data_IF_562127648051
#
_entry.id   IF_562127648051
#
_cell.length_a   1.000
_cell.length_b   1.000
_cell.length_c   1.000
_cell.angle_alpha   90.00
_cell.angle_beta   90.00
_cell.angle_gamma   90.00
#
_symmetry.space_group_name_H-M   'P 1'
#
loop_
_entity.id
_entity.type
_entity.pdbx_description
1 polymer ?
#
# COMPACT_ATOMS: atom_id res chain seq x y z
N UNK A 1 15.40 -0.26 -15.50
CA UNK A 1 15.45 -1.88 -15.42
C UNK A 1 13.54 -1.41 -14.27
N UNK A 2 12.51 -1.78 -15.04
CA UNK A 2 11.25 -2.07 -14.25
C UNK A 2 11.04 -3.55 -13.79
N UNK A 3 11.70 -3.35 -12.68
CA UNK A 3 11.90 -4.95 -11.26
C UNK A 3 10.29 -4.72 -11.25
N UNK A 4 9.06 -5.25 -11.89
CA UNK A 4 7.63 -5.88 -11.29
C UNK A 4 8.14 -6.61 -10.83
N UNK A 5 8.35 -6.82 -9.25
CA UNK A 5 7.79 -7.69 -8.53
C UNK A 5 6.50 -8.70 -8.37
N UNK A 6 6.52 -9.66 -9.07
CA UNK A 6 4.69 -10.51 -8.98
C UNK A 6 4.89 -10.89 -8.09
N UNK A 7 3.62 -11.32 -7.24
CA UNK A 7 3.55 -12.33 -6.11
C UNK A 7 3.23 -13.63 -6.78
N UNK A 8 4.19 -14.67 -6.13
CA UNK A 8 4.08 -16.06 -6.68
C UNK A 8 2.90 -16.77 -5.42
N UNK A 9 2.06 -17.63 -5.61
CA UNK A 9 1.26 -17.97 -5.07
C UNK A 9 1.61 -18.77 -3.45
N UNK A 10 3.12 -18.98 -3.67
CA UNK A 10 3.48 -19.62 -1.82
C UNK A 10 4.12 -17.92 -1.74
N UNK A 11 4.25 -17.58 -1.89
CA UNK A 11 5.01 -15.96 -1.54
C UNK A 11 3.71 -15.35 -1.08
N UNK A 12 2.52 -15.50 -1.40
CA UNK A 12 0.92 -15.10 -1.11
C UNK A 12 0.79 -15.44 0.18
N UNK A 13 1.12 -16.94 0.06
CA UNK A 13 0.50 -18.07 1.34
C UNK A 13 2.15 -17.33 2.46
N UNK A 14 3.25 -17.11 2.62
CA UNK A 14 4.09 -17.03 3.01
C UNK A 14 3.92 -15.83 3.51
N UNK A 15 3.59 -14.62 2.85
CA UNK A 15 3.32 -13.41 3.86
C UNK A 15 2.48 -12.93 4.93
N UNK A 16 1.13 -14.00 4.88
CA UNK A 16 0.04 -13.68 6.50
C UNK A 16 1.18 -14.31 7.77
N UNK A 17 2.03 -15.48 7.66
CA UNK A 17 2.72 -16.54 8.19
C UNK A 17 3.94 -15.55 8.69
N UNK A 18 4.69 -14.64 7.58
CA UNK A 18 5.80 -13.63 7.94
C UNK A 18 5.32 -12.34 8.66
N UNK A 19 4.77 -12.32 8.09
CA UNK A 19 4.01 -11.20 9.28
C UNK A 19 3.50 -11.78 10.23
N UNK A 20 3.04 -12.77 10.88
CA UNK A 20 2.71 -12.94 12.07
C UNK A 20 3.97 -12.99 13.04
N UNK A 21 5.04 -13.90 12.12
CA UNK A 21 6.70 -13.66 13.24
C UNK A 21 7.18 -12.30 13.31
N UNK A 22 6.89 -11.33 12.40
CA UNK A 22 7.48 -10.13 12.71
C UNK A 22 6.39 -9.43 13.76
N UNK A 23 5.49 -9.64 13.72
CA UNK A 23 4.31 -8.92 15.06
C UNK A 23 4.70 -9.56 16.19
N UNK A 24 5.28 -11.22 16.57
CA UNK A 24 5.79 -11.59 17.61
C UNK A 24 7.17 -11.20 18.27
N UNK A 25 7.85 -10.48 17.49
CA UNK A 25 9.24 -10.15 17.50
C UNK A 25 9.34 -9.08 17.69
N UNK A 26 7.95 -8.27 16.90
CA UNK A 26 8.04 -6.79 17.75
C UNK A 26 7.10 -6.75 19.17
N UNK A 27 6.43 -7.71 19.58
CA UNK A 27 6.00 -7.73 20.73
C UNK A 27 6.85 -8.06 22.03
N UNK A 28 7.80 -8.77 21.43
CA UNK A 28 8.70 -9.39 22.49
C UNK A 28 9.90 -8.41 22.91
N UNK A 29 10.74 -7.71 21.54
CA UNK A 29 11.58 -6.76 21.47
C UNK A 29 11.88 -5.40 20.69
N UNK A 30 10.42 -4.66 21.52
CA UNK A 30 9.78 -3.49 21.18
C UNK A 30 11.05 -2.68 21.14
N UNK A 31 11.72 -2.43 21.87
CA UNK A 31 12.20 -1.11 22.40
C UNK A 31 13.62 -1.50 20.99
N UNK A 32 14.07 -2.67 20.69
CA UNK A 32 14.98 -2.66 19.75
C UNK A 32 14.43 -2.94 18.27
N UNK A 33 13.26 -3.28 18.10
CA UNK A 33 13.01 -3.73 16.53
C UNK A 33 12.17 -2.15 16.07
N UNK A 34 11.40 -1.55 16.74
CA UNK A 34 11.52 -0.56 16.66
C UNK A 34 11.78 1.14 15.74
N UNK A 35 12.77 0.80 16.31
CA UNK A 35 14.27 1.72 15.43
C UNK A 35 14.48 1.04 14.31
N UNK A 36 14.89 0.28 14.38
CA UNK A 36 15.11 -0.75 12.56
C UNK A 36 14.02 -0.41 11.98
N UNK A 37 12.62 -0.74 12.41
CA UNK A 37 11.18 -0.24 11.45
C UNK A 37 11.08 0.91 10.60
N UNK A 38 11.20 2.05 11.91
CA UNK A 38 11.46 3.60 11.68
C UNK A 38 11.99 3.80 10.69
N UNK A 39 13.74 3.43 10.85
CA UNK A 39 14.67 3.59 9.52
C UNK A 39 14.45 2.64 8.43
N UNK A 40 14.10 1.63 8.30
CA UNK A 40 13.56 1.40 7.06
C UNK A 40 12.26 1.71 6.08
N UNK A 41 11.58 2.25 7.37
CA UNK A 41 10.00 2.98 6.78
C UNK A 41 10.59 4.06 6.18
N UNK A 42 11.19 4.93 6.75
CA UNK A 42 12.19 6.15 5.76
C UNK A 42 12.62 6.20 5.24
N UNK A 43 13.41 4.95 5.00
CA UNK A 43 14.25 4.65 3.43
C UNK A 43 13.41 4.17 2.19
N UNK A 44 12.42 3.55 2.97
CA UNK A 44 11.36 3.09 1.80
C UNK A 44 10.40 4.41 1.31
N UNK A 45 9.93 5.28 2.53
CA UNK A 45 9.60 6.37 1.89
C UNK A 45 10.36 7.56 1.00
N UNK A 46 11.42 7.92 1.29
CA UNK A 46 12.30 8.53 0.39
C UNK A 46 12.68 7.82 -0.78
N UNK A 47 12.34 6.31 -0.88
CA UNK A 47 12.80 5.55 -2.38
C UNK A 47 11.26 6.03 -3.15
N UNK A 48 10.06 5.34 -2.31
CA UNK A 48 8.39 5.77 -2.47
C UNK A 48 8.57 7.21 -3.28
N UNK A 49 8.74 7.80 -2.51
CA UNK A 49 8.84 9.52 -2.91
C UNK A 49 9.32 10.08 -3.95
N UNK A 50 10.77 9.36 -4.16
CA UNK A 50 11.50 9.61 -5.59
C UNK A 50 11.12 9.79 -6.40
N UNK A 51 10.44 8.26 -6.81
CA UNK A 51 9.42 7.82 -7.34
C UNK A 51 8.22 8.54 -8.23
N UNK A 52 7.67 8.72 -6.91
CA UNK A 52 5.82 9.54 -7.28
C UNK A 52 6.51 10.69 -7.78
N UNK A 53 7.39 11.48 -7.52
CA UNK A 53 8.25 12.85 -7.51
C UNK A 53 8.76 12.97 -9.00
N UNK A 54 9.41 11.57 -9.37
CA UNK A 54 10.11 11.90 -10.72
C UNK A 54 9.31 12.14 -11.99
N UNK A 55 7.52 12.07 -12.20
CA UNK A 55 6.93 12.43 -13.16
C UNK A 55 6.77 13.93 -13.11
N UNK A 56 6.74 14.51 -11.79
CA UNK A 56 6.39 15.79 -11.89
C UNK A 56 7.70 16.96 -12.00
N UNK A 57 9.23 16.26 -11.92
CA UNK A 57 10.17 16.69 -11.78
C UNK A 57 10.71 16.72 -13.68
N UNK A 58 10.40 15.73 -13.97
CA UNK A 58 10.26 15.37 -15.65
C UNK A 58 9.31 16.46 -16.59
N UNK A 59 8.42 16.31 -15.73
CA UNK A 59 6.97 17.66 -15.97
C UNK A 59 8.04 19.56 -16.19
N UNK A 60 8.58 19.50 -14.93
CA UNK A 60 8.97 20.96 -14.54
C UNK A 60 10.27 21.22 -15.12
N UNK A 61 11.34 20.45 -15.62
CA UNK A 61 12.35 20.09 -16.06
C UNK A 61 12.37 20.21 -17.72
N UNK A 62 11.28 19.86 -18.22
CA UNK A 62 11.20 19.72 -19.72
C UNK A 62 11.24 21.27 -20.38
N UNK A 63 10.78 22.19 -19.97
CA UNK A 63 10.94 23.29 -20.69
C UNK A 63 12.50 23.62 -20.26
N UNK A 64 13.79 23.28 -19.63
CA UNK A 64 14.70 23.77 -18.98
C UNK A 64 15.93 22.65 -19.76
N UNK A 65 15.80 21.30 -20.26
CA UNK A 65 16.91 20.63 -20.51
C UNK A 65 16.70 20.77 -22.07
N UNK A 66 18.03 21.89 -22.61
CA UNK A 66 18.79 21.00 -23.09
C UNK A 66 19.48 19.25 -22.90
N UNK A 67 19.80 18.61 -23.94
CA UNK A 67 20.11 17.79 -23.78
C UNK A 67 21.56 16.78 -23.00
N UNK A 68 22.34 18.04 -22.22
CA UNK A 68 23.33 17.58 -21.30
C UNK A 68 22.73 16.81 -20.23
N UNK A 69 23.28 15.23 -20.88
CA UNK A 69 23.20 14.15 -19.35
C UNK A 69 24.59 14.42 -18.36
N UNK A 70 24.41 14.87 -17.31
CA UNK A 70 25.80 15.07 -16.47
C UNK A 70 25.88 13.88 -16.15
N UNK A 71 26.76 13.33 -16.09
CA UNK A 71 27.90 12.25 -15.47
C UNK A 71 28.55 12.24 -14.68
N UNK A 72 28.17 11.65 -13.20
CA UNK A 72 28.80 11.09 -12.38
C UNK A 72 29.19 9.86 -12.40
N UNK A 73 30.56 9.88 -12.77
CA UNK A 73 31.80 8.91 -13.00
C UNK A 73 31.85 7.11 -12.80
N UNK A 74 31.37 7.41 -11.21
CA UNK A 74 31.32 5.86 -10.56
C UNK A 74 29.45 5.29 -10.48
N UNK A 75 28.88 6.27 -10.56
CA UNK A 75 27.32 5.95 -10.66
C UNK A 75 26.49 6.16 -11.93
N UNK A 76 27.13 6.55 -12.89
CA UNK A 76 25.90 6.36 -14.22
C UNK A 76 25.63 7.94 -14.66
N UNK A 77 24.70 7.79 -15.66
CA UNK A 77 24.33 8.73 -16.11
C UNK A 77 22.95 9.36 -15.86
N UNK A 78 22.93 10.25 -14.62
CA UNK A 78 21.63 10.81 -13.81
C UNK A 78 20.79 11.58 -14.84
N UNK A 79 19.62 11.63 -14.58
CA UNK A 79 19.30 12.76 -15.30
C UNK A 79 19.20 13.74 -14.05
N UNK A 80 18.74 14.70 -14.59
CA UNK A 80 18.58 16.55 -13.52
C UNK A 80 17.12 16.27 -13.01
N UNK A 81 16.25 15.57 -13.60
CA UNK A 81 14.81 15.36 -13.21
C UNK A 81 14.86 14.48 -11.70
N UNK A 82 15.99 12.96 -12.02
CA UNK A 82 16.10 12.09 -11.17
C UNK A 82 16.96 12.45 -9.34
N UNK A 83 17.78 13.16 -10.24
CA UNK A 83 18.77 13.70 -8.22
C UNK A 83 17.57 15.01 -8.25
N UNK A 84 16.61 15.80 -8.66
CA UNK A 84 15.97 16.84 -8.18
C UNK A 84 14.72 15.94 -7.43
N UNK A 85 14.20 14.78 -8.30
CA UNK A 85 12.99 13.91 -7.18
C UNK A 85 13.74 13.30 -6.01
N UNK A 86 15.22 12.55 -5.99
CA UNK A 86 16.01 12.19 -5.04
C UNK A 86 16.29 13.16 -4.09
N UNK A 87 16.32 14.48 -4.08
CA UNK A 87 16.76 15.41 -3.48
C UNK A 87 15.70 16.04 -2.78
N UNK A 88 14.95 16.03 -3.23
CA UNK A 88 13.63 16.60 -2.47
C UNK A 88 12.64 15.57 -1.68
N UNK A 89 12.81 14.29 -2.27
CA UNK A 89 11.86 13.32 -1.75
C UNK A 89 13.20 13.02 0.08
N UNK A 90 14.10 13.11 -0.18
CA UNK A 90 14.94 13.20 1.30
C UNK A 90 15.03 14.11 2.12
N UNK A 91 14.43 15.62 1.29
CA UNK A 91 14.13 16.55 2.50
C UNK A 91 12.79 16.39 2.66
N UNK A 92 11.63 16.12 2.69
CA UNK A 92 10.44 15.75 2.75
C UNK A 92 10.59 15.35 3.76
N UNK A 93 11.28 13.47 3.75
CA UNK A 93 11.67 12.65 4.73
C UNK A 93 12.06 13.15 6.42
N UNK A 94 13.23 14.24 6.12
CA UNK A 94 13.74 14.78 6.87
C UNK A 94 13.12 15.73 7.78
N UNK A 95 11.89 16.59 6.78
CA UNK A 95 11.21 17.51 7.35
C UNK A 95 10.24 16.93 8.25
N UNK A 96 10.02 15.77 7.95
CA UNK A 96 8.62 14.79 8.51
C UNK A 96 9.73 13.68 9.99
N UNK A 97 10.86 13.68 10.00
CA UNK A 97 11.39 13.27 11.09
C UNK A 97 11.82 14.39 12.14
N UNK A 98 12.05 15.70 11.59
CA UNK A 98 12.56 16.37 12.35
C UNK A 98 11.04 17.07 13.24
N UNK A 99 10.08 17.75 12.42
CA UNK A 99 8.85 18.23 12.60
C UNK A 99 7.40 17.05 13.09
N UNK A 100 7.60 16.04 12.93
CA UNK A 100 6.40 14.92 13.26
C UNK A 100 5.04 15.32 13.06
N UNK A 101 5.20 16.10 12.20
CA UNK A 101 3.78 16.82 11.72
C UNK A 101 2.99 15.39 11.01
N UNK A 102 1.78 15.70 11.71
CA UNK A 102 0.37 14.10 11.23
C UNK A 102 0.37 14.29 9.91
N UNK A 103 -0.13 15.63 9.12
CA UNK A 103 -0.22 15.55 7.74
C UNK A 103 0.73 15.18 7.25
N UNK A 104 2.55 14.63 7.52
CA UNK A 104 3.39 14.89 6.63
C UNK A 104 3.64 12.85 6.59
N UNK A 105 3.24 12.74 7.80
CA UNK A 105 3.02 11.42 8.32
C UNK A 105 2.05 10.63 7.45
N UNK A 106 0.61 11.50 7.09
CA UNK A 106 0.02 10.67 6.07
C UNK A 106 0.14 10.83 4.76
N UNK A 107 1.02 12.10 4.49
CA UNK A 107 1.28 11.97 3.65
C UNK A 107 2.78 10.58 2.96
N UNK A 108 3.37 10.87 3.45
CA UNK A 108 4.74 9.28 3.72
C UNK A 108 3.87 8.37 3.70
N UNK A 109 2.24 7.95 4.48
CA UNK A 109 2.34 6.65 4.27
C UNK A 109 1.05 6.42 3.01
N UNK A 110 0.12 7.91 2.68
CA UNK A 110 -0.16 7.18 1.37
C UNK A 110 0.93 6.76 -0.11
N UNK A 111 1.98 7.64 0.03
CA UNK A 111 3.14 7.98 -1.16
C UNK A 111 3.77 6.14 -1.19
N UNK A 112 3.96 5.57 0.44
CA UNK A 112 4.52 3.95 0.06
C UNK A 112 2.76 3.75 -0.03
N UNK A 113 1.74 3.51 0.26
CA UNK A 113 0.70 2.98 -0.22
C UNK A 113 0.60 2.77 -1.67
N UNK A 114 1.00 3.88 -2.61
CA UNK A 114 0.89 4.08 -4.02
C UNK A 114 1.79 3.49 -4.21
N UNK A 115 3.08 3.57 -3.97
CA UNK A 115 4.39 2.41 -4.32
C UNK A 115 4.35 1.10 -4.30
N UNK A 116 3.80 0.95 -3.25
CA UNK A 116 3.36 -0.70 -3.07
C UNK A 116 2.31 -1.23 -4.53
N UNK A 117 1.10 -0.33 -4.08
CA UNK A 117 0.38 -0.85 -5.52
C UNK A 117 0.93 -0.49 -7.14
N UNK A 118 1.97 -0.09 -6.98
CA UNK A 118 2.32 0.19 -8.39
C UNK A 118 3.81 -0.61 -8.89
N UNK A 119 4.22 -1.07 -7.98
CA UNK A 119 5.19 -2.10 -8.02
C UNK A 119 5.37 -3.30 -8.28
N UNK A 120 3.78 -4.06 -6.99
CA UNK A 120 3.38 -4.97 -6.74
C UNK A 120 2.32 -5.58 -7.75
N UNK A 121 2.32 -6.62 -8.35
CA UNK A 121 1.87 -7.22 -9.33
C UNK A 121 0.88 -8.50 -9.49
N UNK A 122 0.03 -8.85 -9.13
CA UNK A 122 -1.01 -10.03 -8.77
C UNK A 122 -1.05 -10.20 -9.99
N UNK A 123 -0.43 -11.61 -10.16
CA UNK A 123 -0.61 -12.29 -11.89
C UNK A 123 -1.90 -12.82 -12.05
N UNK A 124 -2.45 -13.43 -10.65
CA UNK A 124 -3.72 -14.34 -10.95
C UNK A 124 -4.80 -13.85 -10.28
N UNK A 125 -6.61 -13.96 -10.15
CA UNK A 125 -7.20 -13.94 -9.71
C UNK A 125 -7.28 -14.43 -8.38
N UNK A 126 -6.91 -16.07 -8.68
CA UNK A 126 -6.37 -17.25 -7.41
C UNK A 126 -5.27 -16.54 -6.73
N UNK A 127 -4.32 -15.91 -6.88
CA UNK A 127 -3.40 -15.44 -6.36
C UNK A 127 -3.93 -14.46 -5.08
N UNK A 128 -4.61 -13.30 -5.58
CA UNK A 128 -5.62 -12.36 -5.19
C UNK A 128 -6.43 -13.33 -4.06
N UNK A 129 -7.10 -14.30 -4.39
CA UNK A 129 -7.85 -14.71 -3.61
C UNK A 129 -7.21 -14.87 -2.38
N UNK A 130 -6.11 -16.40 -2.62
CA UNK A 130 -5.17 -16.71 -1.94
C UNK A 130 -4.60 -15.51 -0.97
N UNK A 131 -3.98 -14.60 -1.40
CA UNK A 131 -3.60 -13.63 -0.33
C UNK A 131 -4.46 -12.81 0.23
N UNK A 132 -5.71 -12.50 0.32
CA UNK A 132 -7.01 -11.82 0.57
C UNK A 132 -7.37 -12.89 1.71
N UNK A 133 -7.35 -14.10 1.56
CA UNK A 133 -8.44 -14.75 2.44
C UNK A 133 -7.20 -14.94 3.54
N UNK A 134 -5.59 -15.29 3.55
CA UNK A 134 -4.74 -15.92 4.01
C UNK A 134 -4.77 -14.28 5.44
N UNK A 135 -4.86 -13.58 4.48
CA UNK A 135 -5.11 -12.15 5.38
C UNK A 135 -5.97 -11.91 6.12
N UNK A 136 -7.27 -12.35 5.32
CA UNK A 136 -8.46 -12.76 6.51
C UNK A 136 -8.65 -13.18 7.67
N UNK A 137 -7.48 -14.54 7.56
CA UNK A 137 -7.44 -15.70 8.48
C UNK A 137 -6.59 -14.61 9.96
N UNK A 138 -5.56 -14.00 9.36
CA UNK A 138 -4.38 -13.50 9.98
C UNK A 138 -5.04 -12.74 11.19
N UNK A 139 -5.93 -11.53 10.10
CA UNK A 139 -6.55 -10.85 11.08
C UNK A 139 -7.54 -10.89 12.27
N UNK A 140 -8.03 -11.89 11.94
CA UNK A 140 -9.25 -13.10 12.74
C UNK A 140 -8.67 -13.56 14.11
N UNK A 141 -7.62 -14.10 13.30
CA UNK A 141 -6.48 -14.82 14.51
C UNK A 141 -5.57 -14.02 15.78
N UNK A 142 -4.93 -12.40 14.81
CA UNK A 142 -4.50 -11.77 15.51
C UNK A 142 -5.20 -10.35 16.39
N UNK A 143 -6.67 -10.87 16.18
CA UNK A 143 -7.70 -9.87 16.99
C UNK A 143 -8.46 -10.13 18.12
N UNK A 144 -9.31 -11.55 17.86
CA UNK A 144 -9.65 -12.24 18.60
C UNK A 144 -8.75 -13.32 19.53
N UNK A 145 -7.99 -14.20 18.85
CA UNK A 145 -7.56 -15.20 19.18
C UNK A 145 -5.87 -15.31 20.02
N UNK A 146 -5.54 -13.74 19.54
CA UNK A 146 -4.00 -13.41 20.51
C UNK A 146 -4.09 -13.14 21.96
N UNK A 147 -5.98 -12.45 22.17
CA UNK A 147 -5.84 -11.97 23.44
C UNK A 147 -6.39 -13.58 24.41
N UNK A 148 -6.60 -14.52 23.94
CA UNK A 148 -6.83 -15.62 24.83
C UNK A 148 -5.46 -15.92 25.16
N UNK A 149 -4.66 -15.81 23.95
CA UNK A 149 -3.33 -16.87 24.38
C UNK A 149 -2.59 -15.87 25.21
N UNK A 150 -2.16 -14.47 25.18
CA UNK A 150 -1.35 -13.73 25.85
C UNK A 150 -2.21 -12.67 26.58
N UNK A 151 -3.32 -13.07 26.82
CA UNK A 151 -3.91 -12.12 28.13
C UNK A 151 -4.16 -10.68 27.31
N UNK A 152 -3.55 -10.38 26.35
CA UNK A 152 -3.87 -8.90 26.00
C UNK A 152 -4.04 -9.00 24.07
N UNK A 153 -4.21 -8.14 23.43
CA UNK A 153 -4.71 -7.78 22.04
C UNK A 153 -3.05 -7.45 21.31
N UNK A 154 -2.36 -8.86 21.10
CA UNK A 154 -0.95 -8.44 20.84
C UNK A 154 -0.69 -7.57 19.56
N UNK A 155 -1.45 -7.28 18.94
CA UNK A 155 -1.87 -6.52 17.39
C UNK A 155 -2.39 -4.98 18.34
N UNK A 156 -2.97 -5.09 18.96
CA UNK A 156 -3.86 -3.18 19.62
C UNK A 156 -2.63 -3.34 20.36
N UNK A 157 -1.71 -3.77 20.84
CA UNK A 157 -0.61 -2.82 21.66
C UNK A 157 0.42 -2.91 21.00
N UNK A 158 0.72 -3.61 20.26
CA UNK A 158 2.43 -3.08 18.99
C UNK A 158 1.77 -2.28 18.54
N UNK A 159 0.81 -2.02 17.90
CA UNK A 159 -0.29 -0.85 17.24
C UNK A 159 -0.50 0.70 17.76
N UNK A 160 -0.34 0.29 18.99
CA UNK A 160 -0.75 1.60 20.24
C UNK A 160 0.49 2.22 20.71
N UNK A 161 1.46 1.34 20.67
CA UNK A 161 2.90 1.99 21.13
C UNK A 161 3.32 2.84 20.21
N UNK A 162 3.74 4.40 21.00
CA UNK A 162 4.23 5.39 19.56
C UNK A 162 6.02 4.82 19.82
N UNK A 163 6.40 4.88 18.43
CA UNK A 163 7.84 4.70 18.39
C UNK A 163 8.51 5.72 18.87
N UNK A 164 9.76 5.24 19.00
CA UNK A 164 10.64 6.35 19.24
C UNK A 164 11.36 6.95 18.67
N UNK A 165 11.77 8.24 18.12
CA UNK A 165 12.75 8.82 16.77
C UNK A 165 14.03 8.57 16.69
N UNK A 166 14.18 8.13 15.23
CA UNK A 166 15.11 7.84 15.42
C UNK A 166 16.43 8.46 15.70
N UNK A 167 16.60 9.90 15.49
CA UNK A 167 17.06 11.44 15.44
C UNK A 167 17.18 11.39 17.43
N UNK A 168 16.28 11.10 18.15
CA UNK A 168 16.67 11.01 19.57
C UNK A 168 17.36 9.66 20.07
N UNK A 169 17.27 8.62 19.62
CA UNK A 169 18.57 7.47 19.72
C UNK A 169 19.51 7.82 19.27
N UNK A 170 19.90 8.24 18.31
CA UNK A 170 21.06 8.86 17.86
C UNK A 170 21.50 10.02 18.50
N UNK A 171 20.69 10.85 18.85
CA UNK A 171 21.77 12.32 19.71
C UNK A 171 22.03 11.43 21.21
N UNK A 172 21.33 10.49 21.69
CA UNK A 172 21.04 9.89 23.24
C UNK A 172 23.06 8.91 23.08
N UNK A 173 22.92 8.19 21.88
CA UNK A 173 24.53 7.99 21.47
C UNK A 173 25.48 8.05 20.96
N UNK A 174 25.21 9.36 20.40
CA UNK A 174 26.20 9.94 19.94
C UNK A 174 26.72 11.25 21.17
N UNK A 175 26.19 11.52 22.44
CA UNK A 175 26.27 12.74 23.50
C UNK A 175 26.12 13.59 23.08
N UNK A 176 25.41 13.93 21.86
CA UNK A 176 25.41 15.76 21.78
C UNK A 176 24.29 16.19 22.56
N UNK A 177 24.66 17.38 22.45
CA UNK A 177 24.60 17.66 24.09
C UNK A 177 22.97 18.54 24.19
N UNK A 178 22.61 18.84 25.59
CA UNK A 178 21.17 18.68 26.25
C UNK A 178 20.13 19.67 25.34
N UNK A 179 20.57 19.88 24.14
CA UNK A 179 19.83 21.29 23.35
C UNK A 179 18.90 20.88 22.22
N UNK A 180 19.43 19.71 21.60
CA UNK A 180 18.77 19.40 19.92
C UNK A 180 18.04 18.23 20.26
N UNK A 181 17.37 17.54 21.84
CA UNK A 181 16.68 16.85 22.19
C UNK A 181 15.13 16.92 22.64
N UNK A 182 14.86 18.40 23.21
CA UNK A 182 13.83 18.70 24.03
C UNK A 182 12.19 18.84 23.82
N UNK A 183 12.31 18.58 21.94
CA UNK A 183 10.24 19.08 21.44
C UNK A 183 10.56 18.01 20.49
N UNK A 184 11.05 16.33 20.53
CA UNK A 184 11.54 15.56 19.38
C UNK A 184 9.81 15.23 19.37
N UNK A 185 8.77 15.20 18.76
CA UNK A 185 7.20 14.45 18.53
C UNK A 185 7.23 12.98 18.48
N UNK A 186 6.64 12.39 19.38
CA UNK A 186 7.30 10.68 18.92
C UNK A 186 6.11 10.24 17.98
N UNK A 187 7.30 9.82 16.95
CA UNK A 187 6.25 9.23 15.72
C UNK A 187 5.72 7.98 15.62
N UNK A 188 4.46 8.45 15.41
CA UNK A 188 3.99 7.39 15.15
C UNK A 188 4.17 6.39 14.17
N UNK A 189 4.24 5.04 14.14
CA UNK A 189 4.82 3.83 13.12
C UNK A 189 3.99 4.42 11.68
N UNK A 190 4.76 4.70 10.41
CA UNK A 190 4.01 5.38 9.25
C UNK A 190 3.06 4.67 8.34
N UNK A 191 2.82 3.30 9.28
CA UNK A 191 2.16 2.04 8.89
C UNK A 191 0.91 2.74 9.25
N UNK A 192 0.19 3.66 9.50
CA UNK A 192 -1.18 4.26 10.29
C UNK A 192 -1.50 5.86 9.74
N UNK A 193 -2.92 5.48 8.95
CA UNK A 193 -3.13 7.01 8.55
C UNK A 193 -3.76 7.77 10.00
N UNK A 194 -3.64 8.53 10.30
CA UNK A 194 -4.31 9.47 11.85
C UNK A 194 -5.28 10.35 11.00
N UNK A 195 -6.77 10.01 11.00
CA UNK A 195 -7.24 11.27 10.29
C UNK A 195 -7.71 12.27 12.11
N UNK A 196 -7.65 13.43 11.80
CA UNK A 196 -8.21 14.26 13.56
C UNK A 196 -10.23 14.09 13.14
N UNK A 197 -9.96 13.59 14.56
CA UNK A 197 -11.63 13.17 14.36
C UNK A 197 -12.38 14.83 14.89
N UNK A 198 -13.48 15.26 14.31
CA UNK A 198 -13.66 16.46 14.63
C UNK A 198 -14.68 16.41 16.24
N UNK A 199 -14.55 15.71 16.87
CA UNK A 199 -14.85 15.55 17.87
C UNK A 199 -14.03 15.54 19.15
N UNK A 200 -12.25 15.88 18.66
CA UNK A 200 -11.72 16.25 19.92
C UNK A 200 -10.42 15.41 20.68
N UNK A 201 -11.02 14.22 20.17
CA UNK A 201 -10.33 13.42 21.70
C UNK A 201 -9.82 12.03 21.09
N UNK A 202 -9.98 11.35 20.29
CA UNK A 202 -9.49 10.40 19.18
C UNK A 202 -9.46 10.75 18.25
N UNK A 203 -8.18 9.95 17.82
CA UNK A 203 -7.66 10.08 16.19
C UNK A 203 -7.92 8.36 15.57
N UNK A 204 -8.50 9.13 14.46
CA UNK A 204 -9.47 7.58 13.32
C UNK A 204 -7.70 7.00 12.99
N UNK A 205 -7.65 5.82 13.27
CA UNK A 205 -6.56 4.98 13.04
C UNK A 205 -6.67 4.15 11.74
N UNK A 206 -6.31 4.27 10.82
CA UNK A 206 -6.56 3.17 9.15
C UNK A 206 -4.96 2.43 9.24
N UNK A 207 -5.31 1.57 8.68
CA UNK A 207 -4.09 0.86 8.61
C UNK A 207 -3.58 0.58 7.14
N UNK A 208 -2.55 1.14 6.79
CA UNK A 208 -1.84 0.44 5.51
C UNK A 208 -2.26 -0.66 4.69
N UNK A 209 -1.89 -1.48 5.64
CA UNK A 209 -2.15 -2.97 4.80
C UNK A 209 -3.69 -2.74 4.15
N UNK A 210 -4.95 -2.14 5.24
CA UNK A 210 -5.91 -2.82 4.67
C UNK A 210 -6.50 -1.57 3.07
N UNK A 211 -5.70 -0.81 2.93
CA UNK A 211 -5.85 -0.16 1.92
C UNK A 211 -5.09 -0.47 0.34
N UNK A 212 -3.84 -1.16 0.83
CA UNK A 212 -3.01 -1.77 -0.12
C UNK A 212 -3.38 -2.93 -0.72
N UNK A 213 -4.11 -4.06 -0.01
CA UNK A 213 -4.78 -5.60 -0.14
C UNK A 213 -5.76 -5.25 -1.04
N UNK A 214 -6.39 -4.49 -0.56
CA UNK A 214 -7.84 -4.44 -1.56
C UNK A 214 -7.32 -3.61 -2.77
N UNK A 215 -6.59 -2.35 -2.92
CA UNK A 215 -5.82 -1.87 -3.82
C UNK A 215 -4.97 -2.77 -4.88
N UNK A 216 -4.23 -3.59 -4.59
CA UNK A 216 -3.90 -4.80 -5.48
C UNK A 216 -4.87 -5.27 -6.11
N UNK A 217 -6.07 -5.54 -5.93
CA UNK A 217 -7.20 -6.41 -6.61
C UNK A 217 -7.87 -5.69 -7.22
N UNK A 218 -8.15 -4.15 -7.15
CA UNK A 218 -8.64 -3.58 -7.66
C UNK A 218 -7.58 -3.39 -8.58
N UNK A 219 -6.37 -2.67 -8.79
CA UNK A 219 -5.29 -2.98 -10.03
C UNK A 219 -5.10 -3.99 -10.60
N UNK A 220 -5.63 -5.23 -10.46
CA UNK A 220 -5.68 -6.42 -11.14
C UNK A 220 -6.73 -6.25 -11.76
N UNK A 221 -8.27 -6.07 -11.45
CA UNK A 221 -9.30 -6.40 -12.10
C UNK A 221 -9.50 -4.65 -13.24
N UNK A 222 -8.76 -3.96 -12.77
CA UNK A 222 -8.48 -2.46 -13.62
C UNK A 222 -7.84 -3.26 -15.16
N UNK A 223 -6.64 -4.16 -14.88
CA UNK A 223 -5.85 -4.40 -15.59
C UNK A 223 -6.54 -5.08 -16.79
N UNK A 224 -7.37 -6.16 -16.37
CA UNK A 224 -8.81 -6.84 -16.57
C UNK A 224 -9.53 -6.84 -17.15
N UNK A 225 -10.43 -5.32 -17.61
CA UNK A 225 -10.74 -4.78 -17.71
C UNK A 225 -10.51 -3.71 -19.09
N UNK A 226 -9.42 -3.27 -19.15
CA UNK A 226 -8.64 -2.73 -19.74
C UNK A 226 -8.44 -4.00 -21.12
N UNK A 227 -7.50 -5.16 -20.77
CA UNK A 227 -7.19 -6.34 -21.42
C UNK A 227 -8.49 -6.87 -22.15
N UNK A 228 -9.69 -7.13 -21.28
CA UNK A 228 -11.12 -7.25 -22.05
C UNK A 228 -11.73 -6.15 -23.32
N UNK A 229 -11.40 -5.09 -23.27
CA UNK A 229 -11.95 -3.82 -23.86
C UNK A 229 -10.71 -4.05 -25.23
N UNK A 230 -9.87 -4.05 -24.89
CA UNK A 230 -8.80 -4.11 -26.30
C UNK A 230 -8.93 -5.20 -26.99
N UNK A 231 -9.13 -6.41 -26.84
CA UNK A 231 -9.77 -7.79 -26.94
C UNK A 231 -11.08 -7.49 -28.00
N UNK A 232 -12.12 -6.92 -26.89
CA UNK A 232 -13.48 -6.66 -27.87
C UNK A 232 -13.40 -5.55 -28.84
N UNK A 233 -12.43 -5.04 -29.20
CA UNK A 233 -12.10 -3.26 -29.61
C UNK A 233 -12.20 -4.00 -31.14
N UNK A 234 -11.85 -4.87 -31.66
CA UNK A 234 -11.91 -5.38 -33.00
C UNK A 234 -13.05 -6.14 -33.02
N UNK A 235 -13.72 -5.75 -34.27
CA UNK A 235 -15.29 -6.47 -34.56
C UNK A 235 -16.46 -6.28 -33.78
N UNK A 236 -17.40 -5.94 -34.00
CA UNK A 236 -18.71 -6.10 -33.28
C UNK A 236 -19.60 -7.23 -34.27
N UNK A 237 -19.42 -8.21 -33.37
CA UNK A 237 -20.22 -9.29 -34.31
C UNK A 237 -21.63 -8.70 -34.09
N UNK A 238 -22.46 -9.48 -35.67
CA UNK A 238 -23.79 -9.21 -35.22
C UNK A 238 -24.45 -10.30 -34.11
N UNK A 239 -23.91 -10.17 -33.00
CA UNK A 239 -24.78 -11.75 -32.13
C UNK A 239 -24.94 -10.81 -30.83
N UNK A 240 -24.10 -9.91 -30.01
CA UNK A 240 -23.82 -9.77 -29.02
C UNK A 240 -25.68 -9.01 -27.99
N UNK A 241 -26.51 -9.75 -28.03
CA UNK A 241 -27.48 -8.50 -26.63
C UNK A 241 -26.67 -7.36 -26.04
N UNK A 242 -27.79 -6.35 -26.45
CA UNK A 242 -27.26 -5.19 -25.55
C UNK A 242 -28.11 -5.10 -24.28
N UNK A 243 -27.25 -5.98 -23.59
CA UNK A 243 -27.53 -5.98 -21.67
C UNK A 243 -26.99 -4.89 -21.34
N UNK A 244 -27.59 -4.04 -20.44
CA UNK A 244 -27.06 -3.26 -19.05
C UNK A 244 -25.76 -3.71 -18.32
N UNK A 245 -26.16 -4.83 -18.38
CA UNK A 245 -24.70 -6.07 -17.29
C UNK A 245 -23.03 -5.57 -18.14
N UNK A 246 -22.98 -5.40 -19.74
CA UNK A 246 -22.05 -5.02 -20.69
C UNK A 246 -21.28 -3.36 -20.16
N UNK A 247 -22.05 -2.56 -19.62
CA UNK A 247 -21.83 -1.59 -19.29
C UNK A 247 -21.17 -1.18 -18.13
N UNK A 248 -21.46 -2.07 -17.27
CA UNK A 248 -20.67 -2.33 -15.80
C UNK A 248 -19.41 -3.04 -16.05
N UNK A 249 -18.30 -2.11 -15.82
CA UNK A 249 -17.16 -2.99 -15.71
C UNK A 249 -16.79 -3.24 -14.30
N UNK A 250 -15.63 -4.53 -14.30
CA UNK A 250 -15.66 -5.44 -12.84
C UNK A 250 -15.24 -4.66 -11.65
N UNK A 251 -14.37 -3.35 -12.41
CA UNK A 251 -13.41 -2.22 -11.54
C UNK A 251 -14.38 -2.03 -11.17
N UNK A 252 -15.77 -1.23 -11.12
CA UNK A 252 -16.93 0.00 -10.84
C UNK A 252 -17.35 -1.08 -9.53
N UNK A 253 -17.94 -2.31 -9.83
CA UNK A 253 -18.36 -3.38 -8.88
C UNK A 253 -17.41 -3.62 -7.68
N UNK A 254 -15.79 -3.86 -7.58
CA UNK A 254 -15.19 -4.19 -6.78
C UNK A 254 -15.44 -3.11 -6.02
N UNK A 255 -15.28 -1.73 -6.72
CA UNK A 255 -14.42 -0.18 -5.89
C UNK A 255 -15.90 0.12 -5.12
N UNK A 256 -17.17 -0.01 -5.44
CA UNK A 256 -18.66 0.07 -4.51
C UNK A 256 -18.10 -1.28 -3.71
N UNK A 257 -17.99 -1.95 -4.10
CA UNK A 257 -17.82 -3.03 -2.90
C UNK A 257 -16.67 -3.18 -1.79
N UNK A 258 -15.42 -2.08 -2.32
CA UNK A 258 -14.51 -1.73 -1.36
C UNK A 258 -15.12 -0.55 -0.74
N UNK A 259 -15.44 0.50 -0.83
CA UNK A 259 -16.47 1.44 -0.34
C UNK A 259 -17.73 1.07 0.97
N UNK A 260 -18.31 -0.13 0.41
CA UNK A 260 -19.39 -0.48 1.04
C UNK A 260 -18.87 -1.24 2.88
N UNK A 261 -17.66 -1.42 1.98
CA UNK A 261 -17.13 -2.84 3.30
C UNK A 261 -16.12 -1.61 4.50
N UNK A 262 -15.55 -0.80 3.62
CA UNK A 262 -15.18 0.24 4.59
C UNK A 262 -15.89 0.72 5.49
N UNK A 263 -17.45 1.14 4.63
CA UNK A 263 -18.16 1.74 5.60
C UNK A 263 -18.52 1.11 6.59
N UNK A 264 -18.83 -0.25 6.41
CA UNK A 264 -19.37 -1.44 7.05
C UNK A 264 -18.36 -2.06 8.46
N UNK A 265 -17.04 -2.08 7.92
CA UNK A 265 -16.06 -1.86 9.07
C UNK A 265 -15.46 -0.80 10.15
N UNK A 266 -16.13 0.77 9.38
CA UNK A 266 -16.35 1.53 10.40
C UNK A 266 -17.84 1.93 11.46
N UNK A 267 -19.05 1.28 10.62
CA UNK A 267 -19.85 0.97 11.66
C UNK A 267 -19.97 0.23 12.76
N UNK A 268 -19.48 -1.17 12.23
CA UNK A 268 -18.55 -2.61 13.20
C UNK A 268 -17.97 -1.89 14.12
N UNK A 269 -17.13 -1.56 14.08
CA UNK A 269 -16.07 -0.57 14.94
C UNK A 269 -16.97 0.43 15.78
N UNK A 270 -17.82 1.26 15.80
CA UNK A 270 -18.41 2.20 16.13
C UNK A 270 -19.58 1.34 17.15
N UNK A 271 -20.20 0.48 16.91
CA UNK A 271 -21.04 -0.57 17.13
C UNK A 271 -20.31 -1.20 18.91
N UNK A 272 -19.46 -1.90 17.97
CA UNK A 272 -19.16 -2.64 19.33
C UNK A 272 -17.81 -2.34 20.18
N UNK A 273 -17.54 -0.79 19.86
CA UNK A 273 -16.63 -0.42 20.74
C UNK A 273 -15.10 -1.09 20.91
N UNK A 274 -14.81 -1.91 20.20
CA UNK A 274 -13.45 -2.70 20.16
C UNK A 274 -12.99 -2.56 19.09
N UNK A 275 -11.41 -3.00 18.91
CA UNK A 275 -10.84 -3.01 17.35
C UNK A 275 -11.14 -4.07 16.87
N UNK A 276 -12.23 -4.13 15.33
CA UNK A 276 -12.52 -4.89 14.93
C UNK A 276 -11.58 -4.96 14.08
N UNK A 277 -11.36 -6.18 12.83
CA UNK A 277 -10.54 -6.79 12.19
C UNK A 277 -11.07 -5.93 10.61
N UNK A 278 -10.67 -5.21 10.29
CA UNK A 278 -10.88 -4.15 8.93
C UNK A 278 -11.04 -5.45 7.52
N UNK A 279 -10.27 -6.14 7.68
CA UNK A 279 -10.15 -6.86 6.45
C UNK A 279 -11.61 -8.14 6.58
N UNK A 280 -12.32 -8.32 7.66
CA UNK A 280 -12.98 -9.51 8.01
C UNK A 280 -14.18 -8.65 6.61
N UNK A 281 -14.38 -7.60 6.76
CA UNK A 281 -15.45 -6.91 6.36
C UNK A 281 -14.98 -6.58 4.70
N UNK A 282 -14.10 -6.11 4.45
CA UNK A 282 -13.24 -5.60 3.41
C UNK A 282 -12.99 -6.73 2.09
N UNK A 283 -12.72 -8.01 2.75
CA UNK A 283 -12.40 -9.38 1.57
C UNK A 283 -13.75 -9.56 1.38
N UNK A 284 -15.00 -10.42 2.06
CA UNK A 284 -15.89 -10.41 1.47
C UNK A 284 -16.86 -9.33 0.55
N UNK A 285 -16.61 -8.08 0.93
CA UNK A 285 -17.53 -7.14 -0.13
C UNK A 285 -16.74 -6.63 -1.46
N UNK A 286 -15.03 -6.81 -1.70
CA UNK A 286 -14.96 -6.86 -2.47
C UNK A 286 -14.62 -7.96 -3.53
N UNK A 287 -14.43 -9.30 -3.18
CA UNK A 287 -14.33 -10.78 -3.54
C UNK A 287 -15.51 -11.05 -3.90
N UNK A 288 -16.49 -10.97 -3.22
CA UNK A 288 -17.58 -11.71 -3.55
C UNK A 288 -18.33 -10.92 -5.11
N UNK A 289 -18.57 -9.83 -4.48
CA UNK A 289 -19.29 -9.21 -6.05
C UNK A 289 -18.38 -9.38 -7.13
N UNK A 290 -16.70 -9.56 -7.02
CA UNK A 290 -16.12 -9.92 -8.43
C UNK A 290 -16.50 -11.32 -8.83
N UNK A 291 -16.34 -12.16 -7.82
CA UNK A 291 -16.70 -13.52 -8.05
C UNK A 291 -18.32 -13.58 -8.36
N UNK A 292 -19.32 -13.21 -8.35
CA UNK A 292 -20.38 -13.31 -8.67
C UNK A 292 -20.73 -12.37 -9.93
N UNK A 293 -19.96 -11.35 -10.15
CA UNK A 293 -19.91 -10.98 -11.43
C UNK A 293 -19.20 -11.49 -12.74
N UNK A 294 -17.69 -12.08 -12.28
CA UNK A 294 -17.16 -13.20 -13.28
C UNK A 294 -17.81 -14.76 -13.66
N UNK A 295 -18.48 -15.04 -12.54
CA UNK A 295 -19.72 -15.95 -12.62
C UNK A 295 -20.37 -16.20 -13.45
N UNK A 296 -21.02 -14.74 -13.05
CA UNK A 296 -22.23 -14.55 -14.15
C UNK A 296 -22.28 -13.89 -16.05
N UNK A 297 -20.67 -13.17 -15.62
CA UNK A 297 -20.17 -13.15 -17.33
C UNK A 297 -19.74 -14.56 -17.66
N UNK A 298 -19.11 -15.68 -17.17
CA UNK A 298 -18.81 -16.76 -17.67
C UNK A 298 -17.23 -16.99 -17.58
N UNK A 299 -16.53 -15.62 -17.53
CA UNK A 299 -15.17 -15.29 -17.33
C UNK A 299 -14.18 -15.61 -16.62
N UNK A 300 -14.96 -16.27 -15.25
CA UNK A 300 -14.34 -17.02 -13.98
C UNK A 300 -13.06 -17.75 -14.40
N UNK A 301 -13.06 -19.10 -15.32
CA UNK A 301 -12.34 -19.55 -15.35
C UNK A 301 -11.06 -19.07 -15.73
N UNK A 302 -11.08 -18.20 -16.85
CA UNK A 302 -10.00 -17.60 -17.24
C UNK A 302 -9.44 -16.56 -16.40
N UNK A 303 -10.04 -15.77 -15.88
CA UNK A 303 -9.63 -14.57 -14.94
C UNK A 303 -8.87 -15.68 -13.56
N UNK A 304 -9.53 -17.23 -13.32
CA UNK A 304 -8.68 -17.69 -12.24
C UNK A 304 -7.41 -18.59 -12.71
N UNK A 305 -7.43 -18.50 -13.67
CA UNK A 305 -6.07 -19.41 -14.36
C UNK A 305 -4.59 -19.02 -15.19
N UNK A 306 -5.29 -18.12 -15.73
CA UNK A 306 -4.06 -17.29 -16.78
C UNK A 306 -3.87 -16.32 -15.91
N UNK A 307 -2.51 -16.47 -15.42
CA UNK A 307 -1.13 -15.33 -15.59
C UNK A 307 -1.08 -14.34 -16.42
N UNK A 308 -1.65 -13.18 -15.92
CA UNK A 308 -1.33 -12.25 -17.01
C UNK A 308 -0.15 -11.96 -17.42
N UNK A 309 0.48 -12.79 -18.52
CA UNK A 309 1.66 -12.41 -18.56
C UNK A 309 0.84 -11.58 -20.44
N UNK A 310 1.01 -9.99 -19.62
CA UNK A 310 0.78 -9.09 -20.65
C UNK A 310 1.85 -9.61 -21.73
N UNK A 311 1.77 -9.75 -22.94
CA UNK A 311 2.74 -9.53 -24.60
C UNK A 311 3.19 -8.26 -23.96
N UNK A 312 4.11 -8.44 -23.52
CA UNK A 312 4.78 -6.72 -23.68
C UNK A 312 4.70 -6.22 -25.30
N UNK A 313 3.75 -5.04 -25.34
CA UNK A 313 3.35 -4.40 -26.17
C UNK A 313 4.54 -3.54 -25.68
N UNK A 314 5.15 -3.04 -26.71
CA UNK A 314 6.31 -1.96 -26.73
C UNK A 314 5.37 -0.91 -27.26
N UNK A 315 4.71 -0.08 -25.88
CA UNK A 315 4.08 0.87 -26.48
C UNK A 315 5.00 1.65 -25.79
N UNK A 316 6.26 2.24 -26.33
CA UNK A 316 6.34 3.74 -26.67
C UNK A 316 5.72 5.11 -26.11
N UNK A 317 5.42 5.14 -24.46
CA UNK A 317 4.06 5.85 -24.40
C UNK A 317 5.09 6.30 -23.14
N UNK A 318 6.25 7.10 -23.14
CA UNK A 318 7.39 8.30 -22.32
C UNK A 318 8.38 8.84 -23.22
N UNK A 319 8.35 8.95 -24.02
CA UNK A 319 8.68 10.06 -25.01
C UNK A 319 7.66 10.60 -25.35
N UNK A 320 7.50 12.01 -24.61
CA UNK A 320 7.66 13.05 -24.75
C UNK A 320 8.20 13.97 -23.66
#
# INVERSE_FOLDING_TARGET
MDCIQTIDSTQALFLPIGASVSLLVMFFFFDSVQVVFTICTAVLATIAFAFLLLPMCQYLTRPCSPQNKISFGCCGRFTLAELLSFSLSVLLVLIWVLTGHWLLMDALAMGLCVAMIAFVRLPSLKVSCLLLSGLLIYDVFWVFFSAYIFNSNVMVKVATQPAENPIDVLSRKLHLGPGMGRDVPRLSLPGKLVFPSSTGSHFSMLGIGDIVMPGLLLCFVLRYDNYKKQANGEVPGPGNMPGRMQRVSYFHCTLIGYFVGLLTATVASRIHRAAQPALLYLVPFTLLPLLTMAYLKGDLRRMWSEPFHTKSSSSRFLEV
#
